data_IF_279947263886
#
_entry.id   IF_279947263886
#
_cell.length_a   1.000
_cell.length_b   1.000
_cell.length_c   1.000
_cell.angle_alpha   90.00
_cell.angle_beta   90.00
_cell.angle_gamma   90.00
#
_symmetry.space_group_name_H-M   'P 1'
#
loop_
_entity.id
_entity.type
_entity.pdbx_description
1 polymer ?
#
# COMPACT_ATOMS: atom_id res chain seq x y z
N UNK A 1 -8.72 20.95 -7.82
CA UNK A 1 -8.51 19.13 -7.48
C UNK A 1 -6.84 19.58 -7.77
N UNK A 2 -6.35 18.60 -6.66
CA UNK A 2 -4.95 18.53 -6.54
C UNK A 2 -4.64 17.19 -7.27
N UNK A 3 -3.36 17.83 -7.99
CA UNK A 3 -3.01 16.79 -9.00
C UNK A 3 -1.96 16.14 -8.30
N UNK A 4 -1.42 14.63 -8.67
CA UNK A 4 -0.45 14.52 -8.50
C UNK A 4 0.27 13.90 -9.83
N UNK A 5 1.79 14.22 -9.86
CA UNK A 5 2.72 14.23 -10.85
C UNK A 5 3.44 12.85 -10.88
N UNK A 6 3.26 12.03 -11.65
CA UNK A 6 3.47 10.30 -11.62
C UNK A 6 4.33 10.43 -13.18
N UNK A 7 5.55 9.94 -13.44
CA UNK A 7 6.60 9.52 -14.00
C UNK A 7 6.40 8.03 -14.13
N UNK A 8 6.18 7.73 -15.68
CA UNK A 8 5.95 6.46 -16.21
C UNK A 8 7.99 6.22 -16.45
N UNK A 9 8.36 4.79 -15.55
CA UNK A 9 9.83 4.46 -15.55
C UNK A 9 9.79 3.31 -16.86
N UNK A 10 8.86 3.09 -17.69
CA UNK A 10 8.25 2.19 -18.53
C UNK A 10 7.25 2.29 -19.53
N UNK A 11 7.58 2.10 -20.37
CA UNK A 11 6.41 2.85 -21.49
C UNK A 11 4.94 1.95 -21.41
N UNK A 12 4.94 0.56 -21.17
CA UNK A 12 3.98 -0.21 -20.74
C UNK A 12 3.32 0.37 -19.23
N UNK A 13 3.91 1.20 -18.56
CA UNK A 13 3.06 2.17 -17.14
C UNK A 13 1.88 1.94 -17.27
N UNK A 14 0.99 1.51 -16.34
CA UNK A 14 -0.54 2.31 -16.29
C UNK A 14 -0.17 3.14 -15.04
N UNK A 15 -0.51 4.39 -15.44
CA UNK A 15 -1.48 5.09 -14.03
C UNK A 15 -2.35 4.68 -13.30
N UNK A 16 -2.26 4.75 -12.10
CA UNK A 16 -3.18 4.65 -10.96
C UNK A 16 -4.43 5.17 -11.54
N UNK A 17 -5.49 4.56 -11.03
CA UNK A 17 -6.99 4.70 -11.74
C UNK A 17 -8.02 4.67 -10.80
N UNK A 18 -8.49 5.62 -10.50
CA UNK A 18 -10.13 5.18 -9.59
C UNK A 18 -10.91 4.75 -10.22
N UNK A 19 -11.63 3.40 -9.67
CA UNK A 19 -12.78 2.40 -9.98
C UNK A 19 -14.01 2.98 -10.73
N UNK A 20 -14.49 4.16 -9.56
CA UNK A 20 -15.84 4.79 -9.94
C UNK A 20 -15.61 6.43 -9.54
N UNK A 21 -16.62 7.37 -9.30
CA UNK A 21 -16.08 8.71 -9.15
C UNK A 21 -15.95 8.83 -7.97
N UNK A 22 -16.37 7.81 -6.80
CA UNK A 22 -16.51 7.91 -5.56
C UNK A 22 -15.55 7.02 -4.67
N UNK A 23 -14.76 6.31 -5.45
CA UNK A 23 -13.54 5.57 -5.34
C UNK A 23 -12.55 6.41 -4.34
N UNK A 24 -12.04 5.87 -2.86
CA UNK A 24 -10.75 6.33 -2.02
C UNK A 24 -9.62 6.24 -2.57
N UNK A 25 -9.51 5.20 -3.28
CA UNK A 25 -7.93 4.45 -3.69
C UNK A 25 -8.05 4.75 -5.48
N UNK A 26 -6.76 4.59 -5.78
CA UNK A 26 -6.56 4.30 -6.91
C UNK A 26 -6.04 3.02 -7.13
N UNK A 27 -6.57 2.38 -8.36
CA UNK A 27 -6.00 1.22 -8.87
C UNK A 27 -4.21 1.08 -9.12
N UNK A 28 -3.42 0.55 -8.24
CA UNK A 28 -2.23 0.08 -8.64
C UNK A 28 -1.61 -0.79 -9.81
N UNK A 29 -1.31 -1.13 -10.93
CA UNK A 29 -1.21 -2.05 -12.22
C UNK A 29 0.37 -2.43 -11.42
N UNK A 30 0.14 -3.93 -11.81
CA UNK A 30 1.68 -4.46 -12.23
C UNK A 30 2.09 -4.29 -13.56
N UNK A 31 3.51 -4.04 -13.65
CA UNK A 31 4.50 -3.94 -15.46
C UNK A 31 5.23 -4.66 -14.96
N UNK A 32 4.43 -5.66 -15.71
CA UNK A 32 5.79 -6.99 -15.91
C UNK A 32 6.36 -7.40 -17.52
N UNK A 33 7.38 -7.53 -17.25
CA UNK A 33 7.59 -8.71 -18.42
C UNK A 33 7.52 -9.93 -19.09
N UNK A 34 7.41 -10.46 -17.69
CA UNK A 34 6.84 -11.81 -17.69
C UNK A 34 5.85 -11.97 -16.90
N UNK A 35 5.06 -12.95 -16.90
CA UNK A 35 4.01 -13.44 -15.71
C UNK A 35 4.90 -13.67 -14.09
N UNK A 36 4.62 -13.60 -13.02
CA UNK A 36 4.78 -13.90 -11.92
C UNK A 36 4.32 -14.42 -10.71
N UNK A 37 4.79 -16.04 -11.24
CA UNK A 37 3.94 -17.10 -9.85
C UNK A 37 4.38 -16.79 -8.50
N UNK A 38 3.34 -17.16 -7.99
CA UNK A 38 3.84 -16.63 -5.90
C UNK A 38 3.09 -17.80 -5.23
N UNK A 39 4.17 -18.64 -5.16
CA UNK A 39 3.39 -19.89 -4.03
C UNK A 39 2.97 -19.61 -2.50
N UNK A 40 2.22 -20.50 -2.26
CA UNK A 40 1.52 -20.69 -0.49
C UNK A 40 2.59 -20.08 0.16
N UNK A 41 2.46 -18.73 0.72
CA UNK A 41 3.67 -18.51 2.03
C UNK A 41 4.86 -18.05 1.18
N UNK A 42 4.73 -17.80 0.22
CA UNK A 42 5.97 -17.02 -0.78
C UNK A 42 5.69 -15.42 -0.85
N UNK A 43 6.08 -14.50 -1.22
CA UNK A 43 6.49 -13.06 -1.46
C UNK A 43 6.93 -13.22 -3.41
N UNK A 44 6.56 -12.06 -3.72
CA UNK A 44 7.13 -11.10 -4.55
C UNK A 44 7.25 -10.00 -5.09
N UNK A 45 8.28 -9.41 -5.52
CA UNK A 45 7.79 -8.29 -5.81
C UNK A 45 7.30 -7.88 -7.00
N UNK A 46 6.22 -7.18 -6.97
CA UNK A 46 5.32 -6.63 -8.43
C UNK A 46 5.73 -5.24 -8.57
N UNK A 47 6.67 -4.98 -9.59
CA UNK A 47 6.45 -3.22 -10.03
C UNK A 47 5.34 -3.01 -10.95
N UNK A 48 5.15 -1.47 -10.72
CA UNK A 48 4.15 -0.78 -11.18
C UNK A 48 4.78 0.01 -12.65
N UNK A 49 6.01 -0.33 -12.37
CA UNK A 49 6.51 0.93 -13.58
C UNK A 49 6.81 2.29 -13.42
N UNK A 50 6.25 2.89 -12.25
CA UNK A 50 5.97 4.32 -11.78
C UNK A 50 6.55 5.14 -10.78
N UNK A 51 6.83 6.07 -11.16
CA UNK A 51 7.26 6.87 -9.58
C UNK A 51 6.41 8.04 -9.38
N UNK A 52 5.98 8.76 -8.33
CA UNK A 52 5.17 9.74 -8.59
C UNK A 52 5.39 10.11 -7.28
N UNK A 53 4.64 11.83 -6.99
CA UNK A 53 5.60 12.93 -5.99
C UNK A 53 3.92 12.87 -4.82
N UNK A 54 4.08 12.26 -3.82
CA UNK A 54 3.63 12.19 -3.01
C UNK A 54 3.39 13.63 -2.18
N UNK A 55 2.18 14.67 -1.91
CA UNK A 55 2.43 15.99 -1.83
C UNK A 55 3.23 16.14 -0.06
N UNK A 56 3.19 17.46 -0.44
CA UNK A 56 4.39 17.79 1.36
C UNK A 56 3.20 17.46 2.45
N UNK A 57 3.38 16.89 3.47
CA UNK A 57 2.48 17.37 4.48
C UNK A 57 1.34 15.45 4.16
N UNK A 58 1.63 15.04 3.52
CA UNK A 58 0.81 14.01 3.32
C UNK A 58 1.60 12.82 3.28
N UNK A 59 1.31 11.10 3.08
CA UNK A 59 1.77 10.13 2.52
C UNK A 59 0.97 9.27 1.52
N UNK A 60 1.51 8.67 0.47
CA UNK A 60 1.24 7.29 -0.08
C UNK A 60 0.73 6.25 0.52
N UNK A 61 -0.48 5.72 0.94
CA UNK A 61 -0.72 4.30 1.47
C UNK A 61 -1.33 3.26 0.38
N UNK A 62 -0.53 2.39 0.13
CA UNK A 62 -0.43 0.92 -0.16
C UNK A 62 -1.26 -0.18 0.50
N UNK A 63 -2.30 -0.58 -0.11
CA UNK A 63 -3.52 -1.27 0.25
C UNK A 63 -3.70 -2.51 -0.01
N UNK A 64 -4.04 -3.75 0.30
CA UNK A 64 -4.82 -4.64 -0.23
C UNK A 64 -5.86 -4.10 -1.16
N UNK A 65 -6.13 -4.79 -1.91
CA UNK A 65 -7.60 -5.18 -2.98
C UNK A 65 -8.36 -6.25 -2.73
N UNK A 66 -9.55 -5.82 -1.71
CA UNK A 66 -10.00 -6.81 -1.77
C UNK A 66 -10.18 -8.27 -2.17
N UNK A 67 -10.65 -8.09 -3.72
CA UNK A 67 -10.87 -9.44 -4.70
C UNK A 67 -9.26 -9.95 -4.59
N UNK A 68 -8.17 -9.41 -4.49
CA UNK A 68 -7.55 -9.87 -4.55
C UNK A 68 -7.05 -10.60 -3.23
N UNK A 69 -7.08 -10.33 -1.65
CA UNK A 69 -6.95 -10.52 -0.61
C UNK A 69 -8.45 -11.44 -0.05
N UNK A 70 -9.32 -11.22 -0.50
CA UNK A 70 -10.20 -12.25 0.30
C UNK A 70 -10.25 -13.52 -1.29
N UNK A 71 -10.29 -12.99 -2.12
CA UNK A 71 -10.49 -14.38 -3.44
C UNK A 71 -9.54 -15.37 -3.49
N UNK A 72 -7.98 -14.29 -3.58
CA UNK A 72 -6.93 -14.65 -4.50
C UNK A 72 -6.10 -15.55 -3.23
N UNK A 73 -5.89 -14.80 -1.89
CA UNK A 73 -5.10 -14.70 -0.92
C UNK A 73 -4.12 -14.08 -0.99
N UNK A 74 -4.23 -12.70 -2.05
CA UNK A 74 -2.76 -12.02 -1.80
C UNK A 74 -2.94 -11.03 -1.12
N UNK A 75 -1.75 -10.24 -0.53
CA UNK A 75 -2.07 -9.27 0.07
C UNK A 75 -0.41 -8.54 0.77
N UNK A 76 -0.34 -7.34 0.26
CA UNK A 76 1.02 -6.70 0.45
C UNK A 76 1.56 -7.39 1.89
N UNK A 77 2.93 -7.90 1.55
CA UNK A 77 3.44 -8.76 2.97
C UNK A 77 3.91 -7.65 3.90
N UNK A 78 4.52 -6.37 3.91
CA UNK A 78 4.31 -5.40 4.68
C UNK A 78 2.66 -4.43 4.90
N UNK A 79 1.49 -5.51 5.21
CA UNK A 79 -0.02 -5.01 5.68
C UNK A 79 -0.13 -4.04 5.14
N UNK A 80 0.90 -2.21 5.25
CA UNK A 80 0.64 -1.52 4.38
C UNK A 80 1.76 -0.73 3.89
N UNK A 81 2.29 -0.25 3.00
CA UNK A 81 3.09 0.21 2.28
C UNK A 81 2.99 1.50 2.40
N UNK A 82 3.62 2.16 3.36
CA UNK A 82 4.27 3.97 3.12
C UNK A 82 4.92 4.47 2.43
N UNK A 83 4.70 5.33 1.48
CA UNK A 83 5.20 6.67 0.92
C UNK A 83 5.96 7.93 1.31
N UNK A 84 6.67 7.90 1.47
CA UNK A 84 7.24 9.08 2.17
C UNK A 84 7.05 10.04 1.01
N UNK A 85 6.96 11.71 0.94
CA UNK A 85 6.55 12.53 0.13
C UNK A 85 8.01 13.15 -0.35
N UNK A 86 8.52 12.81 0.04
CA UNK A 86 10.62 12.59 -0.66
C UNK A 86 10.68 12.02 -1.57
N UNK A 87 10.36 10.58 -1.22
CA UNK A 87 10.50 9.04 -2.54
C UNK A 87 9.92 9.73 -3.90
N UNK A 88 11.31 9.30 -4.22
CA UNK A 88 11.06 9.06 -6.20
C UNK A 88 11.32 7.76 -6.50
N UNK A 89 11.18 6.67 -6.02
CA UNK A 89 11.64 5.69 -6.43
C UNK A 89 10.40 4.99 -7.41
N UNK A 90 10.50 3.92 -7.81
CA UNK A 90 9.82 2.86 -8.38
C UNK A 90 8.26 2.70 -7.03
N UNK A 91 6.88 2.59 -7.21
CA UNK A 91 6.48 2.06 -6.31
C UNK A 91 6.33 0.96 -6.89
N UNK A 92 6.30 0.02 -6.09
CA UNK A 92 6.63 -1.67 -5.93
C UNK A 92 5.54 -2.22 -4.52
N UNK A 93 4.69 -2.75 -5.20
CA UNK A 93 3.67 -3.98 -4.52
C UNK A 93 4.39 -5.49 -3.90
N UNK A 94 5.11 -5.53 -2.78
CA UNK A 94 5.32 -7.03 -3.00
C UNK A 94 4.45 -7.58 -2.01
N UNK A 95 3.81 -8.53 -2.80
CA UNK A 95 2.87 -9.60 -3.00
C UNK A 95 3.30 -10.78 -1.72
N UNK A 96 2.28 -10.98 -0.87
CA UNK A 96 2.53 -12.48 -0.16
C UNK A 96 1.28 -13.73 -0.28
N UNK A 97 1.38 -14.19 -0.57
CA UNK A 97 0.27 -15.30 -0.83
C UNK A 97 0.00 -16.10 0.33
N UNK A 98 -0.85 -15.78 0.72
CA UNK A 98 -1.64 -16.44 1.93
C UNK A 98 -2.79 -17.20 1.93
N UNK A 99 -2.84 -17.55 0.92
CA UNK A 99 -3.85 -18.81 0.78
C UNK A 99 -3.41 -20.17 0.72
N UNK A 100 -3.79 -21.30 -0.03
CA UNK A 100 -3.57 -22.68 -0.68
C UNK A 100 -2.94 -22.57 -1.63
N UNK A 101 -3.56 -22.06 -2.53
CA UNK A 101 -3.05 -22.52 -4.25
C UNK A 101 -1.65 -21.02 -4.70
N UNK A 102 -1.03 -22.01 -5.80
CA UNK A 102 -0.32 -21.14 -5.91
C UNK A 102 -1.07 -20.00 -6.71
N UNK A 103 -0.70 -18.12 -7.15
CA UNK A 103 -1.76 -17.65 -7.29
C UNK A 103 -0.38 -17.35 -8.70
N UNK A 104 -0.81 -16.94 -9.90
CA UNK A 104 -0.14 -16.17 -11.09
C UNK A 104 -0.49 -14.71 -11.15
N UNK A 105 0.36 -13.54 -11.45
CA UNK A 105 -0.08 -12.12 -11.86
C UNK A 105 0.37 -11.82 -13.47
N UNK A 106 -0.49 -11.71 -13.93
CA UNK A 106 0.26 -11.03 -15.40
C UNK A 106 -0.09 -9.16 -15.60
N UNK A 107 0.92 -8.92 -16.30
CA UNK A 107 1.43 -7.64 -16.38
C UNK A 107 -0.12 -6.48 -16.90
N UNK A 108 -0.43 -5.34 -16.46
CA UNK A 108 -1.66 -5.33 -16.50
C UNK A 108 -2.51 -5.51 -15.22
N UNK A 109 -2.66 -6.39 -14.86
CA UNK A 109 -3.55 -6.46 -13.93
C UNK A 109 -3.12 -5.36 -12.33
N UNK A 110 -4.54 -5.24 -11.86
CA UNK A 110 -4.91 -4.18 -10.34
C UNK A 110 -4.29 -4.90 -9.18
N UNK A 111 -2.94 -4.66 -8.74
CA UNK A 111 -2.19 -5.58 -7.69
C UNK A 111 -2.43 -5.08 -6.29
N UNK A 112 -2.67 -3.69 -6.04
CA UNK A 112 -3.19 -3.28 -4.70
C UNK A 112 -3.69 -1.63 -5.17
N UNK A 113 -4.21 -1.15 -3.99
CA UNK A 113 -4.57 0.59 -4.28
C UNK A 113 -4.32 1.32 -3.12
N UNK A 114 -4.20 2.63 -3.89
CA UNK A 114 -3.20 3.49 -3.54
C UNK A 114 -4.06 4.63 -3.20
N UNK A 115 -3.96 5.37 -1.53
CA UNK A 115 -4.65 6.64 -1.22
C UNK A 115 -3.85 7.28 -0.97
N UNK A 116 -3.43 8.59 -0.87
CA UNK A 116 -3.35 9.89 -0.69
C UNK A 116 -4.28 10.61 0.73
N UNK A 117 -3.49 10.65 2.15
CA UNK A 117 -3.92 11.15 3.25
C UNK A 117 -2.89 11.73 3.72
N UNK A 118 -3.29 13.32 4.27
CA UNK A 118 -2.62 14.01 5.46
C UNK A 118 -2.35 13.26 6.54
N UNK A 119 -0.80 13.70 7.30
CA UNK A 119 0.22 13.05 8.10
C UNK A 119 0.86 14.17 8.86
N UNK A 120 0.47 13.80 10.03
CA UNK A 120 1.35 14.93 11.50
C UNK A 120 2.68 14.04 11.58
N UNK A 121 3.73 14.74 11.61
CA UNK A 121 5.28 14.76 11.87
C UNK A 121 5.49 14.99 12.70
N UNK A 122 5.12 15.09 14.27
CA UNK A 122 5.37 16.02 15.48
C UNK A 122 6.56 15.21 15.70
N UNK A 123 7.65 15.83 16.37
CA UNK A 123 8.87 16.01 17.04
C UNK A 123 8.70 15.11 18.32
N UNK A 124 9.43 14.06 18.60
CA UNK A 124 9.17 13.25 19.47
C UNK A 124 10.31 13.39 21.05
N UNK A 125 9.63 13.43 22.11
CA UNK A 125 10.27 14.33 23.22
C UNK A 125 10.58 13.43 24.13
N UNK A 126 11.60 13.08 24.96
CA UNK A 126 11.75 11.99 25.95
C UNK A 126 11.58 12.79 27.24
N UNK A 127 10.47 12.28 27.70
CA UNK A 127 9.78 12.66 29.19
C UNK A 127 9.87 11.16 30.70
N UNK A 128 10.13 11.62 31.26
CA UNK A 128 10.31 10.60 32.88
C UNK A 128 8.95 10.02 33.15
N UNK A 129 8.02 10.77 32.53
CA UNK A 129 6.50 10.28 33.14
C UNK A 129 5.62 10.60 32.05
N UNK A 130 4.52 10.25 31.84
CA UNK A 130 3.37 10.86 31.10
C UNK A 130 1.85 11.56 31.55
N UNK A 131 1.13 11.77 31.19
CA UNK A 131 0.31 12.32 31.81
C UNK A 131 -0.80 11.58 32.26
N UNK A 132 -1.60 11.18 32.91
CA UNK A 132 -2.47 10.50 33.75
C UNK A 132 -4.28 10.67 32.83
N UNK A 133 -4.40 9.29 32.01
CA UNK A 133 -5.60 9.23 32.16
C UNK A 133 -6.54 8.11 32.94
N UNK A 134 -7.86 8.04 32.65
CA UNK A 134 -8.72 7.04 33.17
C UNK A 134 -8.86 5.42 33.01
N UNK A 135 -8.26 5.57 31.14
CA UNK A 135 -7.28 4.10 30.74
C UNK A 135 -6.28 3.47 31.50
N UNK A 136 -5.32 4.63 31.76
CA UNK A 136 -4.11 4.11 32.44
C UNK A 136 -3.19 3.41 31.26
N UNK A 137 -2.66 2.50 31.60
CA UNK A 137 -2.13 1.37 30.99
C UNK A 137 -3.06 0.26 30.38
N UNK A 138 -4.39 0.16 30.89
CA UNK A 138 -5.22 -0.67 30.08
C UNK A 138 -5.51 -1.17 28.82
N UNK A 139 -5.15 -2.33 27.98
CA UNK A 139 -5.01 -2.55 26.64
C UNK A 139 -5.29 -4.15 26.58
N UNK A 140 -5.00 -4.58 25.42
CA UNK A 140 -5.64 -5.84 24.85
C UNK A 140 -6.57 -6.78 25.65
N UNK A 141 -7.98 -5.80 25.64
CA UNK A 141 -8.91 -6.59 26.08
C UNK A 141 -9.47 -6.11 27.37
N UNK A 142 -9.12 -5.25 28.33
CA UNK A 142 -8.87 -4.73 29.55
C UNK A 142 -10.75 -4.30 29.47
N UNK A 143 -10.96 -3.50 28.97
CA UNK A 143 -12.26 -3.15 28.91
C UNK A 143 -13.76 -4.18 28.72
N UNK A 144 -13.09 -5.69 28.69
CA UNK A 144 -14.46 -6.42 28.57
C UNK A 144 -14.24 -7.01 26.73
N UNK A 145 -15.13 -8.18 26.72
CA UNK A 145 -15.70 -8.41 25.69
C UNK A 145 -16.55 -7.55 25.24
#
# INVERSE_FOLDING_TARGET
MSTIRVKKLKENAILPTYGSAGAAGADLYACLDEAVTILPGETAWIPTGIALEVPAGCAGLVYARSSLGVKRGLAPANKVGVIDSDYRGEIRVVLLNHGKEPQTILSGERVAQFLITPVLTPAYEEVPELSDTPRGTGGFGSTGK
#
